data_IF_661473068207
#
_entry.id   IF_661473068207
#
_cell.length_a   1.000
_cell.length_b   1.000
_cell.length_c   1.000
_cell.angle_alpha   90.00
_cell.angle_beta   90.00
_cell.angle_gamma   90.00
#
_symmetry.space_group_name_H-M   'P 1'
#
loop_
_entity.id
_entity.type
_entity.pdbx_description
1 polymer ?
#
# COMPACT_ATOMS: atom_id res chain seq x y z
N UNK A 1 -1.41 -83.53 -11.74
CA UNK A 1 -1.65 -83.11 -13.38
C UNK A 1 -0.91 -81.51 -13.54
N UNK A 2 0.45 -81.02 -14.23
CA UNK A 2 0.95 -80.49 -15.13
C UNK A 2 0.65 -78.81 -14.36
N UNK A 3 1.16 -78.07 -13.78
CA UNK A 3 1.98 -76.74 -14.36
C UNK A 3 1.43 -75.92 -15.20
N UNK A 4 1.41 -74.62 -15.31
CA UNK A 4 2.90 -73.69 -15.93
C UNK A 4 2.25 -72.27 -15.60
N UNK A 5 3.35 -71.82 -14.79
CA UNK A 5 3.81 -70.05 -14.75
C UNK A 5 3.73 -69.65 -16.14
N UNK A 6 3.47 -68.31 -16.45
CA UNK A 6 3.14 -67.19 -17.63
C UNK A 6 3.84 -66.03 -16.86
N UNK A 7 4.93 -65.67 -16.63
CA UNK A 7 4.90 -63.62 -16.67
C UNK A 7 4.98 -63.45 -17.84
N UNK A 8 4.17 -61.97 -18.08
CA UNK A 8 4.48 -61.23 -19.16
C UNK A 8 4.96 -59.72 -19.12
N UNK A 9 6.42 -59.79 -19.18
CA UNK A 9 6.94 -58.46 -19.34
C UNK A 9 6.89 -57.99 -20.45
N UNK A 10 6.37 -56.28 -20.56
CA UNK A 10 5.88 -55.54 -21.67
C UNK A 10 6.66 -54.41 -21.48
N UNK A 11 8.06 -54.46 -22.15
CA UNK A 11 8.62 -53.14 -22.51
C UNK A 11 7.77 -51.76 -23.13
N UNK A 12 8.06 -50.60 -22.85
CA UNK A 12 8.41 -49.35 -23.41
C UNK A 12 7.21 -49.15 -24.30
N UNK A 13 7.01 -47.85 -23.60
CA UNK A 13 6.76 -46.57 -24.85
C UNK A 13 7.08 -45.12 -23.82
N UNK A 14 8.16 -45.17 -24.22
CA UNK A 14 8.93 -43.95 -23.77
C UNK A 14 8.17 -42.36 -24.39
N UNK A 15 7.54 -41.36 -23.78
CA UNK A 15 7.30 -40.53 -24.33
C UNK A 15 7.47 -39.04 -23.54
N UNK A 16 8.87 -38.58 -23.99
CA UNK A 16 10.14 -37.50 -23.16
C UNK A 16 8.68 -36.53 -23.83
N UNK A 17 8.59 -35.45 -23.14
CA UNK A 17 8.64 -34.03 -22.87
C UNK A 17 7.98 -33.19 -21.95
N UNK A 18 9.24 -32.21 -21.71
CA UNK A 18 9.58 -30.99 -21.11
C UNK A 18 8.66 -31.03 -19.39
N UNK A 19 9.23 -30.88 -18.32
CA UNK A 19 9.54 -30.03 -17.46
C UNK A 19 9.59 -28.59 -17.53
N UNK A 20 8.67 -28.21 -16.68
CA UNK A 20 8.52 -27.70 -15.81
C UNK A 20 7.75 -27.75 -14.54
N UNK A 21 8.48 -28.32 -13.48
CA UNK A 21 8.52 -28.54 -12.52
C UNK A 21 8.15 -27.46 -11.23
N UNK A 22 6.99 -27.23 -11.32
CA UNK A 22 6.24 -26.92 -10.05
C UNK A 22 6.03 -28.42 -9.38
N UNK A 23 6.69 -28.66 -8.52
CA UNK A 23 6.64 -29.42 -7.23
C UNK A 23 5.51 -29.41 -6.41
N UNK A 24 4.49 -30.29 -6.26
CA UNK A 24 3.40 -30.06 -5.90
C UNK A 24 3.17 -31.50 -5.52
N UNK A 25 3.93 -32.33 -4.38
CA UNK A 25 2.76 -33.69 -3.87
C UNK A 25 4.34 -34.75 -3.89
N UNK A 26 4.83 -35.49 -2.74
CA UNK A 26 5.03 -36.94 -2.95
C UNK A 26 5.08 -36.68 -1.64
N UNK A 27 4.02 -38.19 -1.10
CA UNK A 27 3.69 -38.50 0.42
C UNK A 27 4.89 -38.43 1.51
N UNK A 28 6.35 -38.69 0.72
CA UNK A 28 7.45 -38.80 1.39
C UNK A 28 8.32 -37.83 1.70
N UNK A 29 8.31 -36.44 1.26
CA UNK A 29 8.65 -35.66 1.80
C UNK A 29 8.94 -35.31 3.25
N UNK A 30 10.11 -35.34 3.55
CA UNK A 30 10.62 -35.49 5.03
C UNK A 30 9.74 -34.72 6.40
N UNK A 31 9.17 -34.76 7.48
CA UNK A 31 8.26 -34.17 8.92
C UNK A 31 8.92 -32.79 7.98
N UNK A 32 7.85 -32.02 7.59
CA UNK A 32 7.34 -30.39 7.83
C UNK A 32 7.75 -30.36 9.51
N UNK A 33 8.85 -29.32 9.42
CA UNK A 33 9.00 -28.94 10.85
C UNK A 33 7.59 -28.45 11.37
N UNK A 34 7.42 -28.73 12.63
CA UNK A 34 6.33 -29.24 13.80
C UNK A 34 5.71 -27.66 13.40
N UNK A 35 6.45 -26.73 13.96
CA UNK A 35 6.75 -24.92 13.97
C UNK A 35 5.89 -24.32 12.70
N UNK A 36 6.13 -25.06 11.58
CA UNK A 36 5.44 -24.18 10.52
C UNK A 36 4.11 -25.03 9.80
N UNK A 37 4.07 -26.07 10.27
CA UNK A 37 2.75 -26.92 10.17
C UNK A 37 1.19 -26.12 11.29
N UNK A 38 2.90 -25.66 12.38
CA UNK A 38 1.81 -25.31 13.78
C UNK A 38 1.75 -23.87 13.34
N UNK A 39 1.96 -23.01 12.21
CA UNK A 39 2.03 -21.73 11.84
C UNK A 39 0.97 -21.73 10.51
N UNK A 40 1.54 -22.66 9.52
CA UNK A 40 0.23 -22.87 8.86
C UNK A 40 -1.22 -23.13 8.55
N UNK A 41 -1.41 -24.03 10.62
CA UNK A 41 -2.56 -24.14 10.49
C UNK A 41 -3.80 -23.46 10.35
N UNK A 42 -4.97 -23.47 10.01
CA UNK A 42 -6.38 -22.40 9.42
C UNK A 42 -6.10 -20.94 9.18
N UNK A 43 -5.31 -21.02 7.62
CA UNK A 43 -4.35 -19.95 7.57
C UNK A 43 -3.45 -19.21 7.95
N UNK A 44 -3.13 -19.84 8.66
CA UNK A 44 -1.84 -19.01 9.79
C UNK A 44 -2.23 -18.47 10.77
N UNK A 45 -1.80 -17.83 12.22
CA UNK A 45 -1.84 -16.84 12.55
C UNK A 45 -1.53 -15.65 11.91
N UNK A 46 -1.87 -14.92 12.41
CA UNK A 46 -1.55 -13.36 11.85
C UNK A 46 -0.46 -13.21 12.09
N UNK A 47 0.95 -12.36 11.18
CA UNK A 47 1.69 -12.27 10.99
C UNK A 47 1.94 -11.36 12.21
N UNK A 48 3.06 -11.84 12.88
CA UNK A 48 3.46 -11.17 13.79
C UNK A 48 5.09 -10.60 13.68
N UNK A 49 4.92 -9.48 14.01
CA UNK A 49 6.11 -8.82 13.75
C UNK A 49 6.92 -8.54 14.38
N UNK A 50 8.30 -7.92 14.90
CA UNK A 50 9.14 -8.00 15.64
C UNK A 50 10.22 -8.25 15.78
N UNK A 51 10.90 -8.49 16.96
CA UNK A 51 11.70 -9.31 17.73
C UNK A 51 11.74 -9.47 19.12
N UNK A 52 10.89 -10.62 19.97
CA UNK A 52 11.12 -10.88 21.18
C UNK A 52 11.83 -10.72 21.90
N UNK A 53 12.84 -10.72 21.91
CA UNK A 53 14.38 -10.08 22.71
C UNK A 53 14.23 -8.57 22.43
N UNK A 54 13.71 -7.91 21.68
CA UNK A 54 13.74 -6.14 21.29
C UNK A 54 12.27 -6.07 22.05
N UNK A 55 11.14 -6.69 22.23
CA UNK A 55 9.94 -5.93 22.73
C UNK A 55 8.85 -7.14 22.10
N UNK A 56 7.54 -6.24 22.79
CA UNK A 56 6.51 -6.93 22.57
C UNK A 56 6.24 -7.34 20.49
N UNK A 57 5.71 -8.60 20.58
CA UNK A 57 5.41 -8.87 18.90
C UNK A 57 4.15 -7.78 18.50
N UNK A 58 4.41 -7.34 17.18
CA UNK A 58 3.08 -6.10 16.85
C UNK A 58 2.52 -6.87 15.35
N UNK A 59 1.26 -7.37 15.85
CA UNK A 59 0.32 -7.94 15.12
C UNK A 59 0.30 -7.51 13.49
N UNK A 60 0.35 -8.31 12.58
CA UNK A 60 0.72 -6.88 11.28
C UNK A 60 -1.00 -6.88 11.04
N UNK A 61 -1.78 -7.59 11.50
CA UNK A 61 -3.22 -6.78 11.04
C UNK A 61 -3.30 -5.48 11.75
N UNK A 62 -3.18 -5.61 13.35
CA UNK A 62 -3.21 -4.27 13.96
C UNK A 62 -2.22 -3.28 13.50
N UNK A 63 -0.80 -3.73 13.15
CA UNK A 63 -0.35 -2.24 12.50
C UNK A 63 -0.85 -1.74 11.22
N UNK A 64 -1.14 -2.67 10.64
CA UNK A 64 -2.04 -1.86 9.04
C UNK A 64 -3.40 -1.05 9.75
N UNK A 65 -3.94 -1.74 10.80
CA UNK A 65 -5.61 -0.22 10.82
C UNK A 65 -5.08 0.87 11.48
N UNK A 66 -3.16 0.73 12.53
CA UNK A 66 -3.37 2.15 12.42
C UNK A 66 -2.46 2.77 11.73
N UNK A 67 -1.76 2.86 10.58
CA UNK A 67 -1.01 3.29 9.63
C UNK A 67 -2.14 3.32 8.03
N UNK A 68 -3.38 2.30 7.81
CA UNK A 68 -3.76 2.98 6.72
C UNK A 68 -5.45 3.89 7.38
N UNK A 69 -5.15 4.76 8.01
CA UNK A 69 -6.07 5.28 8.50
C UNK A 69 -7.17 6.00 7.46
N UNK A 70 -6.19 6.37 6.20
CA UNK A 70 -6.55 7.46 5.38
C UNK A 70 -6.53 6.51 3.94
N UNK A 71 -6.90 7.37 2.84
CA UNK A 71 -6.51 7.06 1.58
C UNK A 71 -5.12 7.67 1.45
N UNK A 72 -4.70 8.68 1.61
CA UNK A 72 -3.78 9.03 1.18
C UNK A 72 -2.97 9.98 2.95
N UNK A 73 -1.57 9.87 3.28
CA UNK A 73 -0.95 10.35 4.07
C UNK A 73 0.34 10.61 3.82
N UNK A 74 0.84 11.69 4.30
CA UNK A 74 1.97 12.24 3.26
C UNK A 74 3.26 12.85 4.86
N UNK A 75 4.35 12.70 4.96
CA UNK A 75 4.97 13.01 5.90
C UNK A 75 5.82 14.73 5.59
N UNK A 76 5.96 14.78 4.15
CA UNK A 76 6.27 16.41 3.27
C UNK A 76 5.03 16.46 2.71
N UNK A 77 4.95 17.04 1.84
CA UNK A 77 4.14 17.87 0.45
C UNK A 77 3.80 16.70 0.11
N UNK A 78 2.27 17.15 -0.65
CA UNK A 78 1.68 16.63 -1.75
C UNK A 78 1.87 17.26 -2.98
N UNK A 79 2.24 17.27 -4.37
CA UNK A 79 2.41 18.22 -5.49
C UNK A 79 1.95 17.18 -6.73
N UNK A 80 0.57 18.18 -7.16
CA UNK A 80 -0.05 17.60 -8.28
C UNK A 80 -0.16 18.80 -9.85
N UNK A 81 0.47 18.03 -10.95
CA UNK A 81 -0.19 18.65 -12.18
C UNK A 81 -1.35 18.41 -13.06
N UNK A 82 -1.69 16.90 -12.50
CA UNK A 82 -3.04 16.36 -12.58
C UNK A 82 -4.10 16.19 -11.82
N UNK A 83 -5.42 15.79 -12.13
CA UNK A 83 -6.24 15.41 -11.30
C UNK A 83 -5.82 14.38 -9.86
N UNK A 84 -6.08 15.18 -8.78
CA UNK A 84 -5.96 13.79 -7.44
C UNK A 84 -7.79 13.61 -7.11
N UNK A 85 -7.69 12.37 -7.15
CA UNK A 85 -9.23 12.55 -6.45
C UNK A 85 -9.04 11.11 -5.28
N UNK A 86 -9.67 11.27 -4.38
CA UNK A 86 -9.74 10.08 -3.54
C UNK A 86 -11.42 9.87 -2.77
N UNK A 87 -11.82 8.57 -2.83
CA UNK A 87 -12.84 8.45 -1.92
C UNK A 87 -12.70 6.92 -1.23
N UNK A 88 -13.63 5.94 -0.53
CA UNK A 88 -13.87 4.94 -0.03
C UNK A 88 -14.99 4.19 -0.39
N UNK A 89 -14.63 2.88 -0.09
CA UNK A 89 -15.24 1.94 0.07
C UNK A 89 -15.35 0.74 0.49
N UNK A 90 -15.71 -0.40 1.22
CA UNK A 90 -15.24 -1.75 1.89
C UNK A 90 -15.64 -2.58 1.06
N UNK A 91 -14.54 -3.33 0.42
CA UNK A 91 -14.54 -4.50 -0.44
C UNK A 91 -15.26 -5.97 -0.23
N UNK A 92 -15.65 -5.65 1.47
CA UNK A 92 -16.34 -6.88 2.23
C UNK A 92 -17.59 -6.92 1.76
N UNK A 93 -18.50 -5.78 1.37
CA UNK A 93 -19.55 -5.41 1.40
C UNK A 93 -20.04 -5.88 0.14
N UNK A 94 -19.06 -5.01 -1.17
CA UNK A 94 -19.29 -5.23 -2.40
C UNK A 94 -18.17 -4.51 -3.42
N UNK A 95 -18.15 -5.07 -4.43
CA UNK A 95 -17.37 -4.23 -5.43
C UNK A 95 -17.37 -2.65 -5.51
N UNK A 96 -16.08 -2.07 -5.43
CA UNK A 96 -16.30 -0.60 -5.65
C UNK A 96 -17.07 -0.03 -6.63
N UNK A 97 -17.67 1.05 -6.25
CA UNK A 97 -18.71 1.80 -6.96
C UNK A 97 -18.02 3.60 -6.97
N UNK A 98 -17.70 3.89 -8.17
CA UNK A 98 -17.47 5.50 -8.05
C UNK A 98 -17.84 6.40 -7.27
N UNK A 99 -17.46 7.46 -6.49
CA UNK A 99 -17.59 8.53 -5.72
C UNK A 99 -17.95 7.93 -4.33
N UNK A 100 -17.65 6.87 -3.88
CA UNK A 100 -18.19 6.81 -2.12
C UNK A 100 -17.73 7.85 -1.20
N UNK A 101 -18.55 8.08 -0.33
CA UNK A 101 -18.17 8.80 0.78
C UNK A 101 -17.12 8.63 1.67
N UNK A 102 -15.85 8.81 2.58
CA UNK A 102 -14.64 9.01 2.53
C UNK A 102 -13.42 8.98 2.15
N UNK A 103 -12.39 8.36 2.00
CA UNK A 103 -10.97 8.53 1.51
C UNK A 103 -10.14 10.03 2.09
N UNK A 104 -10.01 9.93 3.69
CA UNK A 104 -9.49 10.67 4.29
C UNK A 104 -7.83 11.12 3.47
N UNK A 105 -7.95 13.03 3.43
CA UNK A 105 -6.29 13.04 3.11
C UNK A 105 -5.47 13.85 4.53
N UNK A 106 -4.26 13.17 4.80
CA UNK A 106 -3.54 14.24 5.54
C UNK A 106 -2.01 14.24 5.16
N UNK A 107 -1.80 16.04 5.22
CA UNK A 107 -0.63 15.84 4.42
C UNK A 107 0.33 16.67 5.72
N UNK A 108 1.39 16.57 6.00
CA UNK A 108 2.57 17.61 7.18
C UNK A 108 2.78 18.27 6.38
N UNK A 109 3.13 18.07 5.30
CA UNK A 109 3.49 19.16 4.89
C UNK A 109 2.72 20.51 3.94
N UNK A 110 2.95 20.68 2.73
CA UNK A 110 2.22 21.97 1.78
C UNK A 110 1.42 21.08 0.63
N UNK A 111 0.31 21.44 0.90
CA UNK A 111 -0.50 20.61 -0.91
C UNK A 111 -0.44 21.71 -1.82
N UNK A 112 0.42 21.40 -3.04
CA UNK A 112 0.40 22.12 -4.03
C UNK A 112 -0.06 21.88 -5.17
N UNK A 113 -1.47 22.25 -6.02
CA UNK A 113 -1.92 21.28 -7.00
C UNK A 113 -2.26 22.44 -7.98
N UNK A 114 -1.64 22.27 -9.28
CA UNK A 114 -1.98 23.06 -10.43
C UNK A 114 -3.46 22.13 -11.30
N UNK A 115 -3.76 21.55 -10.58
CA UNK A 115 -5.11 21.01 -11.36
C UNK A 115 -6.10 20.70 -10.26
N UNK A 116 -7.16 20.00 -10.57
CA UNK A 116 -8.41 19.91 -9.69
C UNK A 116 -7.89 18.69 -8.41
N UNK A 117 -8.09 19.31 -7.32
CA UNK A 117 -8.22 18.36 -6.09
C UNK A 117 -9.53 17.78 -5.54
N UNK A 118 -9.57 16.60 -5.77
CA UNK A 118 -11.34 15.94 -4.68
C UNK A 118 -11.01 15.23 -3.76
N UNK A 119 -11.67 15.27 -2.16
CA UNK A 119 -11.11 14.44 -1.59
C UNK A 119 -12.65 14.24 -1.03
N UNK A 120 -13.54 12.59 -0.93
CA UNK A 120 -14.16 12.73 -0.51
C UNK A 120 -14.43 12.52 1.04
N UNK A 121 -13.73 12.33 1.54
CA UNK A 121 -13.41 12.49 3.29
C UNK A 121 -12.65 13.83 3.48
N UNK A 122 -12.20 14.12 4.71
CA UNK A 122 -11.49 15.04 5.43
C UNK A 122 -10.44 15.56 5.20
N UNK A 123 -10.11 16.62 5.04
CA UNK A 123 -8.61 17.29 4.52
C UNK A 123 -7.77 18.17 5.43
N UNK A 124 -6.80 17.37 5.62
CA UNK A 124 -5.77 17.88 6.36
C UNK A 124 -4.31 18.16 5.59
N UNK A 125 -3.89 19.64 6.58
CA UNK A 125 -3.19 20.10 6.03
C UNK A 125 -2.18 20.89 6.68
N UNK A 126 -0.85 20.29 7.31
CA UNK A 126 -0.25 21.08 8.80
C UNK A 126 0.59 21.83 8.34
N UNK A 127 1.28 21.89 7.06
CA UNK A 127 2.54 22.40 7.00
C UNK A 127 2.07 24.43 6.65
N UNK A 128 2.79 24.45 5.30
CA UNK A 128 2.54 26.10 4.79
C UNK A 128 1.11 26.61 4.56
N UNK A 129 0.30 25.55 4.35
CA UNK A 129 -1.30 25.43 3.46
C UNK A 129 -1.32 24.90 2.52
N UNK A 130 -2.13 25.67 1.84
CA UNK A 130 -2.50 25.07 0.38
C UNK A 130 -2.29 25.94 -0.65
N UNK A 131 -2.14 25.65 -1.78
CA UNK A 131 -1.39 26.40 -3.08
C UNK A 131 -2.26 25.51 -4.54
N UNK A 132 -3.12 26.51 -4.52
CA UNK A 132 -3.94 25.97 -5.87
C UNK A 132 -4.27 26.47 -7.11
N UNK A 133 -3.81 26.01 -8.30
CA UNK A 133 -4.01 26.79 -9.42
C UNK A 133 -5.66 26.08 -9.95
N UNK A 134 -5.90 25.07 -9.79
CA UNK A 134 -7.56 24.61 -9.93
C UNK A 134 -8.02 24.47 -8.78
N UNK A 135 -9.63 23.82 -8.92
CA UNK A 135 -10.65 23.93 -7.97
C UNK A 135 -10.78 22.46 -7.04
N UNK A 136 -10.42 23.32 -5.66
CA UNK A 136 -10.26 22.03 -4.58
C UNK A 136 -11.96 21.68 -4.01
N UNK A 137 -12.36 20.74 -3.90
CA UNK A 137 -13.01 19.81 -3.09
C UNK A 137 -13.42 19.22 -2.36
N UNK A 138 -13.49 19.31 -1.05
CA UNK A 138 -13.77 18.48 0.07
C UNK A 138 -15.02 18.01 0.74
N UNK A 139 -15.25 17.02 0.57
CA UNK A 139 -16.92 16.14 1.18
C UNK A 139 -16.86 16.12 2.65
N UNK A 140 -15.86 16.12 3.32
CA UNK A 140 -15.85 16.00 4.79
C UNK A 140 -15.34 17.56 5.41
N UNK A 141 -14.72 17.67 6.53
CA UNK A 141 -13.91 18.78 6.82
C UNK A 141 -12.84 19.18 6.35
N UNK A 142 -12.32 20.37 6.70
CA UNK A 142 -10.87 21.06 5.92
C UNK A 142 -10.27 21.40 7.21
N UNK A 143 -8.84 21.22 7.55
CA UNK A 143 -8.07 21.80 8.38
C UNK A 143 -6.68 22.15 7.82
N UNK A 144 -6.84 23.22 7.62
CA UNK A 144 -5.45 24.10 7.22
C UNK A 144 -4.38 25.06 8.22
N UNK A 145 -3.65 24.03 8.48
CA UNK A 145 -2.21 24.90 9.96
C UNK A 145 -1.59 26.25 8.91
N UNK A 146 -1.85 26.55 7.40
CA UNK A 146 -1.47 27.42 7.29
C UNK A 146 -2.26 28.31 5.56
N UNK A 147 -1.98 29.16 5.12
CA UNK A 147 -3.07 29.88 4.21
C UNK A 147 -3.59 29.32 3.01
N UNK A 148 -4.79 29.62 2.93
CA UNK A 148 -5.51 28.99 1.03
C UNK A 148 -4.96 30.27 0.18
N UNK A 149 -4.26 29.97 -0.39
CA UNK A 149 -3.66 30.46 -1.48
C UNK A 149 -3.75 30.28 -3.27
N UNK A 150 -4.32 30.85 -3.75
CA UNK A 150 -5.09 30.62 -5.10
C UNK A 150 -5.81 31.30 -5.73
N UNK A 151 -5.59 32.53 -5.97
CA UNK A 151 -6.28 33.81 -6.54
C UNK A 151 -7.49 33.68 -7.76
N UNK A 152 -7.30 32.43 -8.35
CA UNK A 152 -8.35 32.05 -9.41
C UNK A 152 -8.89 30.36 -9.25
N UNK A 153 -8.44 30.41 -8.28
CA UNK A 153 -8.83 28.82 -7.80
C UNK A 153 -10.37 28.98 -6.99
N UNK A 154 -10.93 28.10 -6.73
CA UNK A 154 -12.58 27.69 -6.30
C UNK A 154 -11.92 26.95 -4.95
N UNK A 155 -12.68 26.77 -3.75
CA UNK A 155 -12.69 25.37 -3.15
C UNK A 155 -14.37 25.61 -2.36
N UNK A 156 -14.66 24.13 -2.08
CA UNK A 156 -15.72 24.05 -1.80
C UNK A 156 -15.57 22.77 -0.80
N UNK A 157 -16.02 22.89 0.80
CA UNK A 157 -15.99 22.30 1.76
C UNK A 157 -16.97 21.88 2.29
N UNK A 158 -17.78 20.54 2.23
CA UNK A 158 -19.28 20.12 3.10
C UNK A 158 -19.42 20.74 4.04
N UNK A 159 -18.28 20.25 5.21
CA UNK A 159 -18.49 20.09 6.44
C UNK A 159 -17.92 21.66 6.88
N UNK A 160 -17.44 21.97 7.88
CA UNK A 160 -16.56 22.94 8.79
C UNK A 160 -15.26 22.68 7.57
N UNK A 161 -14.72 24.58 7.82
CA UNK A 161 -13.06 24.80 7.62
C UNK A 161 -12.90 25.45 8.64
N UNK A 162 -11.67 24.90 9.17
CA UNK A 162 -10.44 25.50 9.95
C UNK A 162 -9.31 26.14 9.49
N UNK A 163 -8.99 27.66 8.93
CA UNK A 163 -8.06 27.98 8.55
C UNK A 163 -6.98 28.83 9.31
N UNK A 164 -5.97 28.22 9.58
CA UNK A 164 -4.27 28.94 10.12
C UNK A 164 -4.06 30.18 9.17
N UNK A 165 -4.63 30.68 8.45
CA UNK A 165 -4.23 31.85 7.36
C UNK A 165 -4.81 32.80 6.31
N UNK A 166 -4.19 33.75 5.70
CA UNK A 166 -5.15 34.01 4.80
C UNK A 166 -5.83 33.45 3.82
N UNK A 167 -7.11 33.87 3.48
CA UNK A 167 -7.80 32.76 2.67
C UNK A 167 -7.72 33.79 1.54
N UNK A 168 -6.62 33.65 -0.05
CA UNK A 168 -7.04 34.03 -0.89
C UNK A 168 -7.56 33.43 -2.24
N UNK A 169 -8.52 33.21 -2.50
CA UNK A 169 -9.37 32.51 -3.52
C UNK A 169 -10.26 33.57 -4.14
N UNK A 170 -10.70 32.65 -5.42
CA UNK A 170 -11.47 33.56 -6.31
C UNK A 170 -12.97 33.74 -5.28
N UNK A 171 -13.38 32.46 -4.88
CA UNK A 171 -14.39 31.80 -4.31
C UNK A 171 -14.25 30.38 -3.12
N UNK A 172 -14.49 30.75 -1.63
CA UNK A 172 -15.02 29.51 -0.71
C UNK A 172 -16.53 29.45 -0.61
N UNK A 173 -16.81 28.02 -0.86
CA UNK A 173 -17.95 27.81 -0.03
C UNK A 173 -17.78 26.80 0.83
N UNK A 174 -18.26 27.09 1.98
CA UNK A 174 -18.22 25.86 3.43
C UNK A 174 -19.68 26.23 3.86
N UNK A 175 -19.84 24.77 3.79
CA UNK A 175 -21.25 24.16 4.34
C UNK A 175 -21.43 24.26 5.89
N UNK A 176 -20.60 24.02 6.47
CA UNK A 176 -20.94 24.24 8.23
C UNK A 176 -20.22 25.58 8.62
N UNK A 177 -19.27 25.99 9.43
CA UNK A 177 -18.48 26.76 10.32
C UNK A 177 -17.12 26.97 9.64
N UNK A 178 -16.94 28.25 9.09
CA UNK A 178 -15.34 29.06 8.85
C UNK A 178 -14.66 29.50 9.87
N UNK A 179 -13.83 29.03 10.16
CA UNK A 179 -13.02 29.18 11.39
C UNK A 179 -11.25 29.83 10.85
N UNK A 180 -11.21 30.90 11.16
CA UNK A 180 -10.01 31.95 10.60
C UNK A 180 -9.49 32.66 12.08
N UNK A 181 -8.37 32.51 12.34
CA UNK A 181 -7.94 33.72 13.52
C UNK A 181 -8.16 35.31 13.16
N UNK A 182 -8.37 36.23 14.04
CA UNK A 182 -8.59 37.62 13.88
C UNK A 182 -7.97 38.24 12.91
N UNK A 183 -6.61 37.68 13.18
CA UNK A 183 -5.42 38.78 12.39
C UNK A 183 -5.31 38.25 10.83
N UNK A 184 -5.96 37.09 10.35
CA UNK A 184 -6.12 36.86 8.87
C UNK A 184 -7.04 37.17 7.91
N UNK A 185 -7.05 37.08 6.77
CA UNK A 185 -8.69 37.88 5.98
C UNK A 185 -8.93 36.28 5.54
N UNK A 186 -10.36 36.42 5.59
CA UNK A 186 -11.40 35.03 5.34
C UNK A 186 -11.67 34.76 3.87
N UNK A 187 -10.83 35.71 3.13
CA UNK A 187 -11.69 35.96 1.43
C UNK A 187 -12.51 36.36 1.49
N UNK A 188 -12.78 35.79 0.06
CA UNK A 188 -14.74 36.19 -0.78
C UNK A 188 -15.28 34.69 -0.16
N UNK A 189 -15.58 34.75 1.21
CA UNK A 189 -15.95 33.41 1.23
C UNK A 189 -17.76 33.12 2.06
N UNK A 190 -18.36 32.00 1.35
CA UNK A 190 -19.21 31.99 2.30
C UNK A 190 -19.80 30.79 2.74
N UNK A 191 -19.83 30.78 4.08
CA UNK A 191 -20.05 29.84 4.84
C UNK A 191 -21.22 30.39 5.76
N UNK A 192 -21.92 29.26 6.62
CA UNK A 192 -23.17 28.98 7.47
C UNK A 192 -22.57 30.05 8.40
N UNK A 193 -21.81 30.14 8.97
CA UNK A 193 -20.94 30.96 10.28
C UNK A 193 -19.25 31.13 9.80
N UNK A 194 -19.47 32.37 10.39
CA UNK A 194 -17.94 32.48 10.59
C UNK A 194 -17.41 33.35 11.48
N UNK A 195 -16.45 31.56 12.32
CA UNK A 195 -15.91 32.80 13.42
C UNK A 195 -14.43 33.17 13.50
N UNK A 196 -14.15 34.30 14.58
CA UNK A 196 -12.62 34.57 14.39
C UNK A 196 -12.23 34.34 15.48
N UNK A 197 -11.71 32.84 15.69
CA UNK A 197 -11.22 32.39 16.62
C UNK A 197 -9.67 31.60 16.31
N UNK A 198 -8.78 31.48 17.53
CA UNK A 198 -7.33 30.93 17.52
C UNK A 198 -7.51 29.54 16.86
N UNK A 199 -6.92 28.62 15.96
CA UNK A 199 -6.93 27.89 15.37
C UNK A 199 -5.82 26.75 15.60
N UNK A 200 -5.98 25.85 16.06
CA UNK A 200 -4.54 24.90 16.31
C UNK A 200 -4.12 24.14 15.34
N UNK A 201 -2.70 24.00 15.40
CA UNK A 201 -2.03 22.93 14.45
C UNK A 201 -2.25 21.55 14.39
N UNK A 202 -2.54 21.49 12.35
CA UNK A 202 -2.50 19.44 12.60
C UNK A 202 -1.75 18.96 12.47
N UNK A 203 -1.12 17.79 12.83
CA UNK A 203 0.01 16.65 12.06
C UNK A 203 -0.86 15.97 11.80
N UNK A 204 -1.34 15.68 10.60
CA UNK A 204 -2.24 14.55 10.72
C UNK A 204 -1.80 13.03 10.47
N UNK A 205 -0.46 13.05 9.68
CA UNK A 205 0.42 11.88 9.74
C UNK A 205 1.54 11.73 10.63
N UNK A 206 1.48 10.44 11.55
CA UNK A 206 2.40 9.69 12.39
C UNK A 206 3.78 9.51 11.49
N UNK A 207 4.56 10.45 11.40
CA UNK A 207 6.14 10.35 10.36
C UNK A 207 7.20 10.63 11.48
N UNK A 208 7.16 11.15 12.65
CA UNK A 208 7.88 11.38 14.09
C UNK A 208 8.78 9.89 14.09
N UNK A 209 10.01 9.94 13.61
CA UNK A 209 11.09 8.75 13.86
C UNK A 209 11.14 8.47 15.02
N UNK A 210 10.43 7.84 16.18
CA UNK A 210 10.60 8.11 17.15
C UNK A 210 9.51 7.08 17.84
N UNK A 211 8.18 7.01 16.58
CA UNK A 211 6.82 6.64 16.45
C UNK A 211 6.65 5.89 15.30
N UNK A 212 7.48 6.11 14.25
CA UNK A 212 7.80 5.59 12.93
C UNK A 212 7.98 3.77 12.98
N UNK A 213 6.66 2.59 12.23
CA UNK A 213 7.11 1.43 12.35
C UNK A 213 8.60 1.43 11.15
N UNK A 214 9.70 0.46 11.67
CA UNK A 214 10.53 0.97 11.23
C UNK A 214 10.84 -0.54 9.94
N UNK A 215 10.32 -0.86 9.03
CA UNK A 215 10.33 -2.30 7.77
C UNK A 215 11.91 -2.48 8.00
N UNK A 216 12.74 -2.40 8.35
CA UNK A 216 14.37 -2.42 7.72
C UNK A 216 14.58 -3.34 9.32
N UNK A 217 14.29 -2.97 10.25
CA UNK A 217 14.51 -3.97 11.37
C UNK A 217 13.81 -5.32 11.42
N UNK A 218 12.91 -5.68 10.80
CA UNK A 218 12.09 -6.78 9.74
C UNK A 218 12.83 -7.65 9.43
N UNK A 219 13.42 -7.11 7.85
CA UNK A 219 13.89 -7.79 7.05
C UNK A 219 15.15 -7.91 7.46
N UNK A 220 15.75 -6.98 8.21
CA UNK A 220 17.44 -7.77 8.87
C UNK A 220 17.13 -8.91 9.56
N UNK A 221 16.36 -9.38 10.35
CA UNK A 221 15.88 -10.54 11.02
C UNK A 221 15.66 -11.58 10.46
N UNK A 222 14.63 -11.43 9.57
CA UNK A 222 14.29 -12.25 8.29
C UNK A 222 15.20 -12.59 7.70
N UNK A 223 16.29 -12.19 7.30
CA UNK A 223 17.57 -12.39 6.21
C UNK A 223 18.08 -14.17 7.36
N UNK A 224 17.64 -14.09 8.42
CA UNK A 224 18.55 -15.14 8.97
C UNK A 224 17.25 -16.29 9.20
N UNK A 225 16.18 -15.29 9.78
CA UNK A 225 15.30 -16.15 10.76
C UNK A 225 14.34 -16.32 9.30
N UNK A 226 13.68 -17.27 7.99
CA UNK A 226 12.73 -17.05 7.56
C UNK A 226 12.74 -19.07 7.23
N UNK A 227 11.53 -19.14 6.34
CA UNK A 227 10.76 -20.36 6.23
C UNK A 227 11.05 -20.71 4.91
N UNK A 228 12.39 -20.38 3.86
CA UNK A 228 12.63 -20.62 2.52
C UNK A 228 12.94 -22.23 2.08
N UNK A 229 13.77 -22.63 3.57
CA UNK A 229 14.15 -23.94 4.05
C UNK A 229 13.35 -25.05 3.84
N UNK A 230 12.10 -24.66 4.17
CA UNK A 230 11.03 -25.56 4.30
C UNK A 230 10.42 -25.77 3.06
N UNK A 231 10.35 -25.12 1.55
CA UNK A 231 9.81 -25.18 0.42
C UNK A 231 11.07 -25.29 -0.04
N UNK A 232 12.28 -25.42 -0.12
CA UNK A 232 13.59 -25.14 -0.70
C UNK A 232 13.69 -24.25 -1.75
N UNK A 233 13.03 -22.81 -1.05
CA UNK A 233 13.25 -21.58 -1.91
C UNK A 233 14.41 -20.91 -1.73
N UNK A 234 15.44 -21.34 -3.23
CA UNK A 234 16.14 -20.00 -3.05
C UNK A 234 16.30 -18.79 -2.99
N UNK A 235 17.17 -17.93 -2.01
CA UNK A 235 16.64 -16.51 -2.31
C UNK A 235 17.26 -16.16 -3.51
N UNK A 236 18.22 -16.43 -3.88
CA UNK A 236 18.39 -15.75 -5.60
C UNK A 236 17.46 -16.19 -6.62
N UNK A 237 16.59 -16.80 -6.39
CA UNK A 237 15.94 -17.59 -7.68
C UNK A 237 15.83 -15.97 -8.97
N UNK A 238 15.30 -15.15 -8.05
CA UNK A 238 14.73 -14.35 -8.94
C UNK A 238 15.98 -12.74 -9.35
N UNK A 239 16.96 -12.72 -8.96
CA UNK A 239 17.68 -11.73 -9.41
C UNK A 239 17.93 -11.61 -11.00
N UNK A 240 17.79 -12.12 -11.79
CA UNK A 240 18.38 -12.42 -13.44
C UNK A 240 17.21 -13.07 -14.26
N UNK A 241 16.05 -12.50 -13.74
CA UNK A 241 14.94 -12.51 -14.26
C UNK A 241 15.17 -13.03 -16.19
N UNK A 242 14.88 -13.32 -16.75
CA UNK A 242 15.10 -13.35 -18.36
C UNK A 242 13.35 -13.97 -18.92
N UNK A 243 12.93 -13.48 -19.12
CA UNK A 243 11.26 -14.72 -20.09
C UNK A 243 10.60 -14.12 -19.02
N UNK A 244 9.54 -15.07 -18.79
CA UNK A 244 8.71 -15.13 -17.99
C UNK A 244 8.44 -16.19 -16.74
N UNK A 245 9.04 -15.77 -15.54
CA UNK A 245 9.10 -16.31 -14.24
C UNK A 245 8.02 -16.38 -13.66
N UNK A 246 7.37 -17.88 -13.02
CA UNK A 246 5.62 -17.51 -11.55
C UNK A 246 6.99 -18.30 -10.55
N UNK A 247 6.73 -17.64 -9.30
CA UNK A 247 7.00 -17.81 -8.19
C UNK A 247 5.60 -18.08 -7.51
N UNK A 248 5.45 -19.34 -7.09
CA UNK A 248 4.12 -19.88 -6.11
C UNK A 248 4.68 -19.72 -4.67
N UNK A 249 4.18 -18.51 -3.58
CA UNK A 249 4.17 -18.82 -2.52
C UNK A 249 3.25 -19.56 -1.60
N UNK A 250 3.31 -20.71 -0.41
CA UNK A 250 1.98 -20.88 0.60
C UNK A 250 2.31 -19.82 1.84
N UNK A 251 1.76 -20.51 2.59
CA UNK A 251 1.89 -19.98 4.09
C UNK A 251 3.26 -19.50 4.34
N UNK A 252 3.86 -18.40 4.76
CA UNK A 252 5.06 -18.47 5.86
C UNK A 252 5.75 -17.44 5.52
N UNK A 253 7.05 -16.78 5.96
CA UNK A 253 8.35 -16.36 6.04
C UNK A 253 8.66 -16.31 4.98
N UNK A 254 9.09 -15.51 4.21
CA UNK A 254 10.15 -15.96 2.61
C UNK A 254 10.89 -14.88 2.56
N UNK A 255 12.19 -15.20 1.76
CA UNK A 255 13.35 -14.46 1.33
C UNK A 255 13.94 -14.47 0.19
N UNK A 256 13.29 -12.67 -0.37
CA UNK A 256 14.34 -13.10 -1.57
C UNK A 256 15.38 -12.19 -1.78
N UNK A 257 16.64 -11.94 -2.38
CA UNK A 257 17.45 -11.30 -2.06
C UNK A 257 17.58 -10.27 -2.73
N UNK A 258 16.77 -10.37 -4.33
CA UNK A 258 16.62 -9.62 -5.21
C UNK A 258 15.37 -9.80 -6.26
N UNK A 259 14.32 -9.26 -6.24
CA UNK A 259 13.79 -9.08 -7.73
C UNK A 259 13.91 -8.25 -8.81
N UNK A 260 14.66 -8.44 -9.44
CA UNK A 260 15.05 -7.98 -10.83
C UNK A 260 15.31 -9.07 -12.43
N UNK A 261 15.54 -7.72 -13.27
CA UNK A 261 15.67 -8.54 -14.56
C UNK A 261 15.41 -8.11 -15.82
N UNK A 262 15.62 -8.13 -16.99
CA UNK A 262 14.75 -7.65 -18.20
C UNK A 262 13.47 -8.26 -18.33
N UNK A 263 13.49 -9.80 -17.96
CA UNK A 263 12.13 -10.36 -18.21
C UNK A 263 10.60 -9.74 -16.62
N UNK A 264 9.14 -11.04 -16.72
CA UNK A 264 8.55 -10.87 -16.19
C UNK A 264 8.28 -11.32 -15.13
N UNK A 265 7.86 -11.41 -14.06
CA UNK A 265 7.49 -12.02 -12.99
C UNK A 265 6.04 -12.19 -12.58
N UNK A 266 5.87 -12.96 -12.11
CA UNK A 266 4.04 -13.04 -11.25
C UNK A 266 4.62 -14.05 -10.22
N UNK A 267 4.09 -13.51 -9.26
CA UNK A 267 4.09 -13.56 -7.41
C UNK A 267 2.63 -14.29 -7.55
N UNK A 268 2.63 -15.81 -7.25
CA UNK A 268 1.48 -15.86 -6.60
C UNK A 268 1.03 -16.47 -5.23
N UNK A 269 0.38 -16.01 -4.81
CA UNK A 269 0.39 -15.95 -2.96
C UNK A 269 -0.86 -16.90 -2.00
N UNK A 270 -0.79 -17.91 -1.80
CA UNK A 270 -1.93 -19.16 -1.89
C UNK A 270 -1.62 -18.95 -0.59
N UNK A 271 -1.32 -18.56 0.68
CA UNK A 271 -1.98 -18.21 1.87
C UNK A 271 -1.39 -17.38 2.47
N UNK A 272 -1.00 -16.92 4.08
CA UNK A 272 -0.48 -15.62 4.63
C UNK A 272 1.16 -15.34 4.56
N UNK A 273 0.93 -14.69 3.85
CA UNK A 273 2.43 -14.95 3.41
C UNK A 273 3.46 -13.43 3.86
N UNK A 274 4.50 -13.50 4.72
CA UNK A 274 5.04 -12.68 4.54
C UNK A 274 6.73 -12.41 3.81
N UNK A 275 6.58 -11.67 2.32
CA UNK A 275 8.44 -11.55 1.64
C UNK A 275 8.93 -10.68 1.82
N UNK A 276 10.12 -11.12 2.14
CA UNK A 276 11.27 -10.33 2.35
C UNK A 276 12.30 -9.85 1.43
N UNK A 277 12.32 -8.60 0.75
CA UNK A 277 13.65 -8.05 -0.40
C UNK A 277 14.25 -7.08 -0.01
N UNK A 278 15.81 -7.68 0.82
CA UNK A 278 16.24 -6.52 0.97
C UNK A 278 16.70 -5.95 -0.38
N UNK A 279 17.22 -6.03 -1.27
CA UNK A 279 17.94 -5.96 -3.03
C UNK A 279 16.55 -4.54 -3.50
N UNK A 280 15.91 -5.64 -3.23
CA UNK A 280 14.37 -4.38 -3.56
C UNK A 280 14.02 -5.21 -4.78
N UNK A 281 13.32 -4.54 -5.73
CA UNK A 281 12.78 -4.51 -7.03
C UNK A 281 13.54 -3.64 -8.41
N UNK A 282 13.63 -4.57 -9.63
CA UNK A 282 14.04 -3.47 -11.16
C UNK A 282 13.93 -4.59 -11.62
N UNK A 283 12.73 -4.80 -12.38
CA UNK A 283 11.97 -5.34 -13.71
C UNK A 283 11.86 -4.21 -14.65
N UNK A 284 12.05 -4.78 -15.80
CA UNK A 284 12.14 -3.73 -17.14
C UNK A 284 10.37 -4.50 -17.56
N UNK A 285 10.09 -5.26 -17.71
CA UNK A 285 8.82 -5.74 -18.32
C UNK A 285 7.73 -5.59 -17.74
N UNK A 286 7.42 -6.64 -16.59
CA UNK A 286 6.50 -6.34 -15.71
C UNK A 286 6.41 -7.16 -14.25
N UNK A 287 5.95 -6.72 -13.58
CA UNK A 287 5.32 -7.48 -12.57
C UNK A 287 4.17 -7.59 -11.95
N UNK A 288 3.66 -8.71 -11.37
CA UNK A 288 2.15 -9.02 -11.00
C UNK A 288 2.33 -9.90 -9.45
N UNK A 289 1.09 -9.17 -8.85
CA UNK A 289 1.07 -9.84 -7.73
C UNK A 289 -0.08 -10.26 -7.26
N UNK A 290 -0.37 -12.11 -7.17
CA UNK A 290 -1.46 -12.56 -7.97
C UNK A 290 -1.99 -13.03 -6.05
N UNK A 291 -2.41 -12.04 -5.16
CA UNK A 291 -3.34 -12.77 -4.27
C UNK A 291 -4.69 -13.45 -4.38
N UNK A 292 -5.37 -14.84 -4.50
CA UNK A 292 -6.38 -15.21 -4.85
C UNK A 292 -6.69 -15.43 -3.23
N UNK A 293 -8.24 -15.84 -2.70
CA UNK A 293 -8.12 -16.45 -1.57
C UNK A 293 -8.05 -17.70 -1.05
N UNK A 294 -7.33 -18.53 -0.07
CA UNK A 294 -7.17 -17.11 1.17
C UNK A 294 -5.70 -16.73 1.72
N UNK A 295 -5.03 -16.17 0.74
CA UNK A 295 -4.09 -15.69 0.45
C UNK A 295 -3.94 -14.02 1.16
N UNK A 296 -2.84 -13.69 1.80
CA UNK A 296 -2.87 -12.42 1.83
C UNK A 296 -1.14 -12.14 1.83
N UNK A 297 -0.56 -10.87 1.67
CA UNK A 297 0.65 -10.41 1.33
C UNK A 297 0.91 -9.40 2.12
N UNK A 298 2.18 -9.51 3.01
CA UNK A 298 3.24 -8.41 3.42
C UNK A 298 4.26 -8.28 2.91
N UNK A 299 4.68 -7.61 2.32
CA UNK A 299 5.63 -7.18 1.28
C UNK A 299 6.34 -6.27 1.85
N UNK A 300 7.71 -6.64 2.15
CA UNK A 300 8.93 -6.24 2.88
C UNK A 300 10.15 -5.46 2.20
N UNK A 301 10.35 -4.05 1.88
CA UNK A 301 11.45 -3.80 0.61
C UNK A 301 12.23 -3.20 1.60
N UNK A 302 14.14 -3.03 1.09
CA UNK A 302 14.63 -1.96 1.38
C UNK A 302 15.29 -1.18 0.43
N UNK A 303 15.67 -1.75 -0.88
CA UNK A 303 16.03 -1.34 -2.03
C UNK A 303 14.80 -0.78 -2.94
N UNK A 304 15.49 -0.04 -3.83
CA UNK A 304 14.54 0.82 -5.28
C UNK A 304 13.56 -0.63 -5.38
N UNK A 305 12.05 0.26 -5.55
CA UNK A 305 11.41 -0.64 -6.27
C UNK A 305 10.77 0.09 -7.79
N UNK A 306 11.78 -0.26 -8.56
CA UNK A 306 11.43 -0.20 -10.40
C UNK A 306 10.94 -0.55 -10.95
N UNK A 307 10.04 -0.42 -11.92
CA UNK A 307 9.03 -1.34 -12.38
C UNK A 307 8.41 -0.82 -13.81
N UNK A 308 9.54 -0.63 -14.47
CA UNK A 308 9.42 0.09 -16.11
C UNK A 308 8.46 -0.11 -17.16
N UNK A 309 7.96 -1.48 -17.34
CA UNK A 309 6.70 -2.04 -17.66
C UNK A 309 5.42 -2.06 -16.68
N UNK A 310 4.71 -3.30 -16.83
CA UNK A 310 3.39 -2.80 -16.63
C UNK A 310 3.69 -3.60 -15.41
N UNK A 311 3.15 -2.57 -13.83
CA UNK A 311 2.60 -3.26 -12.80
C UNK A 311 1.10 -3.79 -12.34
N UNK A 312 0.68 -5.00 -12.11
CA UNK A 312 -0.32 -5.55 -11.23
C UNK A 312 -0.24 -5.85 -9.62
N UNK A 313 -0.51 -4.99 -8.44
CA UNK A 313 -0.46 -5.54 -7.32
C UNK A 313 -1.76 -5.77 -6.89
N UNK A 314 -1.37 -7.12 -6.60
CA UNK A 314 -3.40 -7.35 -5.75
C UNK A 314 -4.71 -7.33 -6.78
N UNK A 315 -5.92 -6.90 -5.99
CA UNK A 315 -6.98 -7.20 -6.95
C UNK A 315 -7.90 -6.22 -6.15
N UNK A 316 -8.57 -5.42 -7.06
CA UNK A 316 -9.29 -4.19 -6.67
C UNK A 316 -10.63 -4.73 -5.82
N UNK A 317 -11.25 -6.12 -6.24
CA UNK A 317 -11.96 -6.45 -5.29
C UNK A 317 -11.51 -7.03 -3.85
N UNK A 318 -11.02 -6.95 -3.13
CA UNK A 318 -10.06 -7.02 -1.84
C UNK A 318 -8.49 -6.48 -1.75
N UNK A 319 -8.24 -5.36 -1.92
CA UNK A 319 -7.29 -5.03 -1.41
C UNK A 319 -6.57 -4.94 -0.80
N UNK A 320 -7.16 -4.69 0.38
CA UNK A 320 -6.88 -4.68 1.85
C UNK A 320 -5.68 -5.95 2.34
N UNK A 321 -5.77 -7.19 1.59
CA UNK A 321 -4.96 -8.26 1.74
C UNK A 321 -3.68 -8.11 0.91
N UNK A 322 -3.21 -6.91 0.29
CA UNK A 322 -1.77 -6.69 0.26
C UNK A 322 -1.40 -5.69 0.85
N UNK A 323 -0.34 -5.86 1.93
CA UNK A 323 0.56 -4.37 2.50
C UNK A 323 1.69 -4.27 2.16
N UNK A 324 2.62 -3.34 2.14
CA UNK A 324 3.68 -2.86 1.10
C UNK A 324 4.65 -2.32 2.05
N UNK A 325 5.81 -2.28 2.96
CA UNK A 325 6.28 -1.59 3.60
C UNK A 325 7.40 -1.22 2.88
N UNK A 326 8.03 -0.07 3.02
CA UNK A 326 9.35 0.47 2.14
C UNK A 326 9.88 0.68 3.43
N UNK A 327 11.23 0.30 4.21
CA UNK A 327 12.26 0.86 5.01
C UNK A 327 13.48 1.98 3.85
N UNK A 328 13.68 1.86 2.54
CA UNK A 328 14.62 2.61 1.91
C UNK A 328 13.79 3.98 1.57
N UNK A 329 14.73 4.96 1.16
CA UNK A 329 14.86 6.23 1.27
C UNK A 329 14.67 6.84 -0.07
N UNK A 330 15.23 5.73 -1.01
CA UNK A 330 15.13 6.14 -2.31
C UNK A 330 13.63 6.16 -2.86
N UNK A 331 13.74 7.10 -4.09
CA UNK A 331 12.44 7.53 -4.59
C UNK A 331 12.05 6.10 -5.16
N UNK A 332 10.36 6.15 -5.28
CA UNK A 332 9.48 4.87 -5.60
C UNK A 332 9.04 5.84 -6.80
N UNK A 333 9.85 5.51 -8.01
CA UNK A 333 9.13 6.11 -9.24
C UNK A 333 7.99 4.59 -10.18
N UNK A 334 7.09 5.13 -10.50
CA UNK A 334 5.97 4.48 -10.84
C UNK A 334 5.46 5.22 -12.33
N UNK A 335 5.98 4.95 -13.51
CA UNK A 335 5.95 5.56 -14.91
C UNK A 335 4.91 5.16 -15.78
N UNK A 336 4.18 3.47 -15.46
CA UNK A 336 3.19 2.91 -16.22
C UNK A 336 2.13 3.34 -15.71
N UNK A 337 0.89 3.05 -16.39
CA UNK A 337 -0.38 2.80 -16.12
C UNK A 337 -0.47 1.83 -15.46
N UNK A 338 -0.67 1.93 -14.25
CA UNK A 338 -0.64 0.33 -13.08
C UNK A 338 -1.83 0.37 -12.41
N UNK A 339 -2.46 -0.64 -11.74
CA UNK A 339 -3.31 -0.92 -10.73
C UNK A 339 -2.60 -1.19 -9.51
N UNK A 340 -2.53 -0.77 -8.63
CA UNK A 340 -2.32 -0.66 -6.78
C UNK A 340 -3.35 -1.17 -6.47
N UNK A 341 -3.54 -1.82 -6.51
CA UNK A 341 -4.64 -2.70 -5.23
C UNK A 341 -3.78 -2.93 -3.81
N UNK A 342 -3.28 -2.34 -2.77
CA UNK A 342 -2.62 -2.84 -1.96
C UNK A 342 -2.65 -1.39 -1.07
N UNK A 343 -1.79 -1.39 0.22
CA UNK A 343 -1.79 -0.87 1.02
C UNK A 343 -0.11 -0.32 1.13
N UNK A 344 0.43 0.88 0.89
CA UNK A 344 1.67 1.32 0.44
C UNK A 344 2.23 2.12 2.22
N UNK A 345 2.97 2.03 2.59
CA UNK A 345 3.45 2.60 3.95
C UNK A 345 5.29 2.71 3.52
N UNK A 346 5.79 3.97 3.14
CA UNK A 346 6.88 4.33 2.86
C UNK A 346 7.20 5.50 3.06
N UNK A 347 7.42 5.93 4.28
CA UNK A 347 7.42 7.08 5.07
C UNK A 347 8.60 7.85 4.91
N UNK A 348 9.37 7.19 4.15
CA UNK A 348 11.18 7.66 4.58
C UNK A 348 11.11 8.03 2.32
N UNK A 349 10.51 7.38 2.05
CA UNK A 349 10.76 7.20 0.33
C UNK A 349 9.47 8.23 -0.13
N UNK A 350 10.19 8.95 -1.33
CA UNK A 350 8.82 9.66 -2.39
C UNK A 350 8.14 9.06 -3.38
N UNK A 351 6.99 8.94 -3.38
CA UNK A 351 6.20 8.49 -4.42
C UNK A 351 6.25 9.06 -5.44
N UNK A 352 6.83 9.05 -6.99
CA UNK A 352 6.64 9.88 -7.76
C UNK A 352 6.07 8.88 -9.14
N UNK A 353 5.02 9.61 -9.32
CA UNK A 353 3.66 9.01 -10.40
C UNK A 353 3.85 9.61 -11.97
N UNK A 354 4.72 9.34 -12.98
CA UNK A 354 4.56 10.11 -14.15
C UNK A 354 3.12 9.67 -14.91
N UNK A 355 2.74 8.57 -14.90
CA UNK A 355 1.93 8.17 -15.74
C UNK A 355 -0.04 8.32 -14.29
N UNK A 356 -1.18 7.66 -14.97
CA UNK A 356 -1.78 7.38 -14.51
C UNK A 356 -2.63 6.46 -13.35
N UNK A 357 -2.30 6.58 -11.86
CA UNK A 357 -2.29 5.81 -10.98
C UNK A 357 -3.94 5.41 -10.61
N UNK A 358 -4.26 4.29 -10.53
CA UNK A 358 -5.56 3.67 -10.09
C UNK A 358 -4.89 3.13 -8.59
N UNK A 359 -5.43 3.18 -7.41
CA UNK A 359 -5.05 2.99 -6.47
C UNK A 359 -6.27 2.55 -5.68
N UNK A 360 -6.68 0.85 -5.03
CA UNK A 360 -7.41 0.71 -4.35
C UNK A 360 -6.49 -0.05 -2.74
N UNK A 361 -6.94 0.88 -1.57
CA UNK A 361 -6.17 1.13 -0.54
C UNK A 361 -5.57 2.69 -0.31
N UNK A 362 -4.36 2.22 0.35
CA UNK A 362 -4.02 3.36 1.47
C UNK A 362 -2.18 3.69 0.94
N UNK A 363 -1.98 5.16 0.83
CA UNK A 363 -0.86 5.53 0.34
C UNK A 363 -0.36 6.44 2.07
N UNK A 364 0.51 5.91 2.52
CA UNK A 364 1.93 6.61 2.79
C UNK A 364 2.85 6.62 3.10
N UNK A 365 3.27 7.57 2.49
CA UNK A 365 4.40 8.26 1.87
C UNK A 365 5.42 9.02 2.27
N UNK A 366 6.84 9.42 2.22
CA UNK A 366 7.27 10.88 2.48
C UNK A 366 6.54 11.83 1.86
N UNK A 367 6.27 11.76 0.59
CA UNK A 367 6.07 13.05 -0.49
C UNK A 367 5.43 11.99 -1.55
N UNK A 368 4.76 12.84 -2.46
CA UNK A 368 4.06 12.62 -3.40
C UNK A 368 4.31 13.18 -4.39
N UNK A 369 4.53 13.51 -5.84
CA UNK A 369 4.98 13.73 -6.78
C UNK A 369 4.11 13.28 -8.09
N UNK A 370 2.87 13.84 -8.55
CA UNK A 370 2.15 12.93 -9.71
C UNK A 370 1.55 14.30 -10.65
N UNK A 371 2.24 13.86 -11.79
CA UNK A 371 2.21 14.66 -13.45
C UNK A 371 1.07 13.92 -13.80
N UNK A 372 0.85 12.62 -13.50
CA UNK A 372 -0.62 11.70 -14.06
C UNK A 372 -1.37 11.86 -13.30
N UNK A 373 -3.05 11.51 -13.50
CA UNK A 373 -4.17 11.97 -12.65
C UNK A 373 -3.95 10.28 -12.00
N UNK A 374 -4.34 10.36 -10.48
CA UNK A 374 -4.20 9.82 -9.54
C UNK A 374 -5.60 9.62 -8.82
N UNK A 375 -6.22 8.35 -8.69
CA UNK A 375 -7.26 8.09 -8.02
C UNK A 375 -7.24 7.34 -7.02
N UNK A 376 -7.27 7.33 -5.50
CA UNK A 376 -7.07 6.51 -4.63
C UNK A 376 -8.52 6.47 -3.50
N UNK A 377 -8.88 4.89 -4.02
CA UNK A 377 -10.21 4.11 -3.40
C UNK A 377 -9.77 3.67 -2.47
N UNK A 378 -10.31 4.09 -1.26
CA UNK A 378 -9.80 3.85 0.02
C UNK A 378 -10.48 2.97 0.63
N UNK A 379 -9.98 1.23 0.61
CA UNK A 379 -10.83 -0.17 1.21
C UNK A 379 -10.70 0.29 2.46
N UNK A 380 -12.03 0.64 3.48
CA UNK A 380 -11.91 0.97 5.13
C UNK A 380 -11.82 -0.75 5.67
N UNK A 381 -11.98 -1.40 5.23
CA UNK A 381 -11.70 -3.28 5.10
C UNK A 381 -10.23 -3.35 6.29
N UNK A 382 -9.62 -2.58 5.65
CA UNK A 382 -7.89 -2.10 6.39
C UNK A 382 -8.13 -1.81 8.14
N UNK A 383 -9.36 -1.40 8.33
CA UNK A 383 -9.32 -1.01 9.62
C UNK A 383 -10.09 -1.78 10.58
N UNK A 384 -10.17 -3.23 9.64
CA UNK A 384 -10.45 -4.39 10.63
C UNK A 384 -9.78 -5.66 10.34
N UNK A 385 -8.74 -5.10 10.18
CA UNK A 385 -7.25 -6.20 9.55
C UNK A 385 -6.79 -6.65 10.93
N UNK A 386 -6.56 -5.74 11.97
CA UNK A 386 -6.52 -6.42 13.20
C UNK A 386 -7.64 -6.81 14.25
N UNK A 387 -8.57 -7.08 13.41
CA UNK A 387 -9.78 -8.65 14.59
C UNK A 387 -9.37 -9.65 14.70
N UNK A 388 -8.77 -10.45 13.60
CA UNK A 388 -7.62 -11.39 13.13
C UNK A 388 -6.88 -11.93 15.13
N UNK A 389 -6.16 -10.71 15.18
CA UNK A 389 -5.16 -10.44 15.82
C UNK A 389 -5.38 -10.74 17.66
N UNK A 390 -4.54 -11.77 18.01
CA UNK A 390 -4.28 -11.80 19.20
C UNK A 390 -4.92 -10.49 20.50
N UNK A 391 -5.95 -10.37 21.14
CA UNK A 391 -6.05 -9.20 22.52
C UNK A 391 -4.70 -8.56 22.68
N UNK A 392 -4.46 -7.45 22.97
CA UNK A 392 -3.25 -7.28 23.57
C UNK A 392 -3.01 -7.29 25.21
#
# INVERSE_FOLDING_TARGET
MRIRVAGLMLLGAACTVNDPVATLHRPDAGNVPDDWAEHCADSGPPLLLGDPAAGPLVCSGRLAETLFRRAACSCEGLSFSAPFLTDAFRSSVGPYSPGGAGGDVGVNGTLSANNRVQVGGSLQVGGAGLMLAGPLSVGGGLDSSGPLSGPTATATVAGDARVRGDVTLAALTVGGVLTVPPEFTPGPAQAAELRREPVAPVVPCGCDDASRFDPGALIARHTVDNDNAAIGLDAATLEDVTGERVLELPCGRFLLTRVAGPGRVTLRIRGRTALFIPGGMNLLEALTVDVPPPGELDLFLSGAFVVSGQLTLGSATRPSRVRVYVAGTEPLDISANGLLAANLYAPQARLNLSGNAEVFGALFVRGLEASGAVQVHHDADVLDAGAACPAP
#
